data_IF_480232138016
#
_entry.id   IF_480232138016
#
_cell.length_a   1.000
_cell.length_b   1.000
_cell.length_c   1.000
_cell.angle_alpha   90.00
_cell.angle_beta   90.00
_cell.angle_gamma   90.00
#
_symmetry.space_group_name_H-M   'P 1'
#
loop_
_entity.id
_entity.type
_entity.pdbx_description
1 polymer ?
#
# COMPACT_ATOMS: atom_id res chain seq x y z
N UNK A 1 7.15 23.63 0.57
CA UNK A 1 6.25 22.40 0.81
C UNK A 1 7.06 21.71 -0.38
N UNK A 2 7.07 20.27 0.21
CA UNK A 2 8.04 19.45 -0.54
C UNK A 2 7.58 18.08 -0.89
N UNK A 3 7.11 17.74 -2.09
CA UNK A 3 6.48 16.31 -2.29
C UNK A 3 7.05 16.20 -3.56
N UNK A 4 7.53 14.73 -4.10
CA UNK A 4 7.50 14.05 -4.86
C UNK A 4 6.91 13.45 -6.08
N UNK A 5 5.58 13.47 -5.50
CA UNK A 5 4.82 13.10 -6.96
C UNK A 5 3.05 13.63 -6.82
N UNK A 6 3.40 15.08 -6.71
CA UNK A 6 1.91 16.21 -7.11
C UNK A 6 2.26 16.31 -8.21
N UNK A 7 0.76 16.22 -8.72
CA UNK A 7 0.20 16.53 -9.82
C UNK A 7 0.13 17.74 -10.12
N UNK A 8 -0.32 18.74 -11.17
CA UNK A 8 -0.56 19.88 -11.88
C UNK A 8 -1.51 20.69 -10.91
N UNK A 9 -2.58 20.02 -10.07
CA UNK A 9 -3.94 20.08 -9.48
C UNK A 9 -3.52 20.21 -8.32
N UNK A 10 -2.54 18.84 -7.70
CA UNK A 10 -2.53 19.27 -6.06
C UNK A 10 -1.02 20.06 -5.99
N UNK A 11 -0.77 20.68 -6.36
CA UNK A 11 0.30 21.73 -6.30
C UNK A 11 -0.33 22.76 -6.11
N UNK A 12 -1.60 23.39 -7.17
CA UNK A 12 -2.45 24.16 -7.28
C UNK A 12 -3.11 24.25 -5.82
N UNK A 13 -3.77 23.16 -5.81
CA UNK A 13 -4.50 23.24 -4.06
C UNK A 13 -3.38 23.14 -2.92
N UNK A 14 -2.21 22.94 -2.77
CA UNK A 14 -1.19 22.81 -1.86
C UNK A 14 -0.75 24.43 -1.89
N UNK A 15 -0.92 25.18 -2.81
CA UNK A 15 -0.35 26.85 -3.07
C UNK A 15 -1.67 27.61 -1.79
N UNK A 16 -2.68 27.30 -2.29
CA UNK A 16 -4.10 27.79 -2.17
C UNK A 16 -4.66 27.27 -0.47
N UNK A 17 -4.37 25.95 -0.17
CA UNK A 17 -4.50 25.70 1.48
C UNK A 17 -3.49 26.34 2.11
N UNK A 18 -2.14 26.12 1.60
CA UNK A 18 -1.31 26.69 2.45
C UNK A 18 -0.70 28.04 2.65
N UNK A 19 -1.54 29.08 1.90
CA UNK A 19 -1.85 29.96 1.93
C UNK A 19 -0.49 30.98 1.01
N UNK A 20 0.28 30.44 0.31
CA UNK A 20 1.40 30.71 -0.31
C UNK A 20 1.23 32.08 -0.36
N UNK A 21 2.53 32.81 -0.64
CA UNK A 21 2.63 34.38 -1.45
C UNK A 21 2.57 34.17 -3.00
N UNK A 22 1.67 35.44 -2.90
CA UNK A 22 1.76 35.41 -5.34
C UNK A 22 3.22 35.26 -5.62
N UNK A 23 4.35 36.08 -4.81
CA UNK A 23 5.90 36.02 -5.53
C UNK A 23 6.77 34.71 -5.02
N UNK A 24 5.95 33.46 -4.30
CA UNK A 24 6.49 32.02 -3.88
C UNK A 24 7.02 31.37 -5.67
N UNK A 25 8.03 30.61 -5.36
CA UNK A 25 8.60 29.86 -6.30
C UNK A 25 8.10 28.29 -6.53
N UNK A 26 7.63 27.88 -7.87
CA UNK A 26 7.50 26.22 -8.11
C UNK A 26 9.12 26.30 -8.57
N UNK A 27 9.35 24.89 -7.63
CA UNK A 27 11.03 24.07 -8.81
C UNK A 27 10.05 22.99 -9.03
N UNK A 28 10.27 22.66 -9.90
CA UNK A 28 9.81 21.22 -10.90
C UNK A 28 11.03 20.28 -11.57
N UNK A 29 10.77 19.26 -11.40
CA UNK A 29 12.08 17.75 -11.86
C UNK A 29 11.37 17.47 -12.51
N UNK A 30 11.82 16.71 -13.39
CA UNK A 30 11.08 15.42 -14.38
C UNK A 30 11.47 14.65 -13.32
N UNK A 31 10.28 13.47 -13.09
CA UNK A 31 10.00 12.32 -12.71
C UNK A 31 10.22 11.01 -13.38
N UNK A 32 11.19 10.76 -14.33
CA UNK A 32 12.02 10.25 -15.48
C UNK A 32 12.93 9.83 -14.94
N UNK A 33 13.55 8.86 -14.06
CA UNK A 33 14.03 7.70 -13.66
C UNK A 33 14.88 7.14 -14.53
N UNK A 34 15.88 7.51 -15.05
CA UNK A 34 16.72 6.42 -16.69
C UNK A 34 17.10 5.22 -16.03
N UNK A 35 17.34 4.89 -15.00
CA UNK A 35 18.11 4.25 -14.14
C UNK A 35 16.86 2.95 -13.98
N UNK A 36 15.62 3.37 -13.49
CA UNK A 36 14.52 2.41 -12.97
C UNK A 36 13.66 1.81 -14.21
N UNK A 37 13.50 0.88 -14.53
CA UNK A 37 12.84 -0.07 -15.64
C UNK A 37 11.25 -0.06 -14.66
N UNK A 38 10.61 0.42 -15.13
CA UNK A 38 9.10 -0.24 -14.78
C UNK A 38 8.62 -1.11 -15.89
N UNK A 39 8.30 -2.56 -15.04
CA UNK A 39 7.81 -3.74 -16.00
C UNK A 39 6.53 -4.46 -15.18
N UNK A 40 5.52 -4.83 -16.29
CA UNK A 40 4.65 -5.63 -15.59
C UNK A 40 4.74 -6.44 -16.18
N UNK A 41 4.52 -7.62 -15.15
CA UNK A 41 4.89 -9.44 -15.80
C UNK A 41 3.33 -9.60 -15.40
N UNK A 42 2.75 -10.46 -16.68
CA UNK A 42 1.73 -11.34 -16.59
C UNK A 42 1.75 -12.65 -16.23
N UNK A 43 1.35 -13.30 -15.36
CA UNK A 43 1.53 -14.29 -14.59
C UNK A 43 0.39 -15.32 -13.90
N UNK A 44 -0.12 -16.29 -14.20
CA UNK A 44 -0.90 -17.12 -13.11
C UNK A 44 -0.27 -17.90 -12.11
N UNK A 45 1.19 -17.97 -11.61
CA UNK A 45 1.97 -17.98 -10.33
C UNK A 45 2.27 -16.91 -9.98
N UNK A 46 2.11 -16.32 -9.14
CA UNK A 46 2.88 -14.86 -8.79
C UNK A 46 3.75 -15.49 -8.05
N UNK A 47 3.88 -16.80 -7.34
CA UNK A 47 4.82 -17.43 -6.34
C UNK A 47 5.73 -17.57 -7.06
N UNK A 48 5.77 -18.39 -8.05
CA UNK A 48 6.58 -18.74 -9.18
C UNK A 48 7.62 -17.70 -9.74
N UNK A 49 6.89 -16.61 -10.05
CA UNK A 49 7.50 -15.46 -10.67
C UNK A 49 8.20 -14.85 -9.90
N UNK A 50 7.61 -14.21 -8.46
CA UNK A 50 8.20 -13.59 -7.65
C UNK A 50 9.93 -14.33 -7.39
N UNK A 51 10.10 -15.52 -6.94
CA UNK A 51 10.79 -16.63 -6.94
C UNK A 51 12.05 -16.55 -7.99
N UNK A 52 11.48 -16.63 -9.20
CA UNK A 52 12.09 -16.29 -10.60
C UNK A 52 12.86 -15.27 -10.88
N UNK A 53 12.37 -13.94 -10.30
CA UNK A 53 12.70 -12.58 -10.65
C UNK A 53 13.57 -12.55 -9.32
N UNK A 54 13.50 -12.68 -8.21
CA UNK A 54 14.49 -12.46 -6.82
C UNK A 54 15.84 -13.43 -7.55
N UNK A 55 15.76 -14.81 -7.37
CA UNK A 55 16.77 -15.68 -8.43
C UNK A 55 17.59 -14.53 -9.53
N UNK A 56 16.73 -13.94 -10.27
CA UNK A 56 17.54 -13.94 -11.60
C UNK A 56 18.28 -12.06 -11.37
N UNK A 57 17.83 -11.47 -10.46
CA UNK A 57 18.49 -10.23 -9.87
C UNK A 57 18.86 -10.35 -8.52
N UNK A 58 20.32 -10.10 -8.70
CA UNK A 58 21.01 -10.18 -7.01
C UNK A 58 20.86 -8.46 -6.56
N UNK A 59 21.27 -8.50 -5.18
CA UNK A 59 21.36 -7.05 -4.27
C UNK A 59 19.62 -6.91 -3.46
N UNK A 60 19.55 -6.05 -3.01
CA UNK A 60 18.37 -5.55 -1.85
C UNK A 60 17.09 -5.97 -2.78
N UNK A 61 16.01 -6.17 -1.93
CA UNK A 61 14.80 -6.30 -2.66
C UNK A 61 13.44 -5.74 -1.47
N UNK A 62 12.21 -4.67 -1.82
CA UNK A 62 11.46 -4.77 -1.15
C UNK A 62 10.33 -5.31 -2.26
N UNK A 63 9.27 -6.33 -1.06
CA UNK A 63 8.30 -6.78 -1.84
C UNK A 63 6.89 -6.51 -0.83
N UNK A 64 5.96 -5.68 -1.85
CA UNK A 64 4.90 -5.19 -1.53
C UNK A 64 3.95 -5.93 -1.40
N UNK A 65 3.12 -6.50 -0.50
CA UNK A 65 2.06 -7.03 -0.31
C UNK A 65 0.83 -6.45 0.41
N UNK A 66 -0.38 -6.33 0.06
CA UNK A 66 -1.59 -5.50 0.57
C UNK A 66 -1.80 -5.84 2.03
N UNK A 67 -1.59 -6.89 2.82
CA UNK A 67 -2.31 -7.44 4.08
C UNK A 67 -1.19 -8.09 4.99
N UNK A 68 -1.47 -7.43 6.17
CA UNK A 68 -0.76 -8.66 7.43
C UNK A 68 -0.14 -9.55 7.17
N UNK A 69 -1.09 -10.33 6.99
CA UNK A 69 -1.11 -12.05 7.22
C UNK A 69 0.00 -12.65 5.53
N UNK A 70 -0.43 -12.19 4.53
CA UNK A 70 0.54 -12.31 3.12
C UNK A 70 1.99 -11.49 3.49
N UNK A 71 2.43 -10.31 3.55
CA UNK A 71 3.67 -9.86 4.44
C UNK A 71 4.01 -11.21 4.93
N UNK A 72 3.55 -12.24 6.10
CA UNK A 72 4.50 -12.98 6.48
C UNK A 72 4.72 -14.03 5.54
N UNK A 73 3.08 -14.85 4.83
CA UNK A 73 3.28 -15.47 4.21
C UNK A 73 4.26 -15.71 2.38
N UNK A 74 4.83 -14.51 2.60
CA UNK A 74 5.69 -14.56 1.30
C UNK A 74 6.93 -14.56 1.95
N UNK A 75 7.09 -13.96 3.17
CA UNK A 75 8.61 -13.75 3.76
C UNK A 75 8.83 -15.08 4.28
N UNK A 76 8.05 -16.53 4.96
CA UNK A 76 8.49 -17.47 4.84
C UNK A 76 8.24 -17.95 3.61
N UNK A 77 7.83 -18.20 2.65
CA UNK A 77 8.17 -18.49 1.15
C UNK A 77 9.36 -18.15 0.73
N UNK A 78 9.83 -17.18 0.62
CA UNK A 78 11.07 -16.75 0.12
C UNK A 78 12.11 -17.40 1.29
N UNK A 79 12.03 -17.43 2.53
CA UNK A 79 13.09 -18.03 3.71
C UNK A 79 13.14 -19.54 3.19
N UNK A 80 11.86 -20.06 3.08
CA UNK A 80 11.89 -21.96 2.69
C UNK A 80 12.59 -21.88 1.37
N UNK A 81 12.92 -21.10 0.64
CA UNK A 81 13.15 -21.28 -0.92
C UNK A 81 14.90 -20.76 -0.79
N UNK A 82 15.77 -20.72 0.13
CA UNK A 82 16.81 -19.92 0.34
C UNK A 82 17.28 -18.21 0.44
N UNK A 83 16.26 -17.67 -0.22
CA UNK A 83 15.83 -16.61 -0.04
C UNK A 83 16.00 -15.39 1.41
N UNK A 84 16.66 -14.89 2.36
CA UNK A 84 17.16 -14.11 3.44
C UNK A 84 15.73 -13.16 3.08
N UNK A 85 15.27 -13.40 3.79
CA UNK A 85 13.82 -12.48 3.96
C UNK A 85 13.15 -12.20 5.45
N UNK A 86 12.78 -10.85 5.52
CA UNK A 86 12.12 -10.14 6.97
C UNK A 86 10.46 -9.47 6.13
N UNK A 87 10.07 -9.62 7.48
CA UNK A 87 8.07 -8.68 6.97
C UNK A 87 8.21 -7.40 7.97
N UNK A 88 7.33 -6.48 7.20
CA UNK A 88 6.94 -5.17 7.98
C UNK A 88 5.78 -4.50 7.77
N UNK A 89 5.25 -4.57 8.58
CA UNK A 89 3.48 -3.71 9.01
C UNK A 89 3.24 -3.21 10.04
N UNK A 90 2.50 -2.15 9.96
CA UNK A 90 1.99 -0.86 10.79
C UNK A 90 1.34 -2.08 12.42
N UNK A 91 0.88 -3.05 11.98
CA UNK A 91 0.72 -3.65 13.12
C UNK A 91 1.74 -4.58 14.49
N UNK A 92 3.27 -4.79 13.86
CA UNK A 92 4.03 -5.30 14.40
C UNK A 92 4.76 -3.84 16.05
N UNK A 93 5.16 -4.14 16.61
CA UNK A 93 5.37 -3.54 17.77
C UNK A 93 7.06 -2.90 17.28
N UNK A 94 7.61 -1.50 18.12
CA UNK A 94 8.21 -0.69 17.66
C UNK A 94 9.93 -1.24 17.63
N UNK A 95 9.99 -2.13 18.28
CA UNK A 95 11.22 -3.05 18.93
C UNK A 95 11.24 -4.04 17.85
N UNK A 96 10.22 -4.90 17.30
CA UNK A 96 10.16 -5.66 16.33
C UNK A 96 10.29 -4.71 14.64
N UNK A 97 9.70 -3.60 14.30
CA UNK A 97 9.69 -2.86 13.36
C UNK A 97 11.26 -2.46 13.15
N UNK A 98 11.75 -1.98 14.41
CA UNK A 98 13.39 -1.05 14.04
C UNK A 98 14.39 -2.64 13.87
N UNK A 99 14.57 -3.85 14.50
CA UNK A 99 15.28 -4.95 14.84
C UNK A 99 14.94 -5.41 12.99
N UNK A 100 14.12 -5.61 12.37
CA UNK A 100 13.68 -6.33 10.88
C UNK A 100 13.98 -5.11 10.07
N UNK A 101 14.05 -3.84 9.93
CA UNK A 101 14.30 -2.70 9.59
C UNK A 101 16.04 -2.69 9.33
N UNK A 102 16.33 -2.46 10.41
CA UNK A 102 18.39 -3.17 10.80
C UNK A 102 18.89 -3.81 9.92
N UNK A 103 18.22 -5.39 9.97
CA UNK A 103 18.04 -6.55 9.52
C UNK A 103 18.51 -6.65 8.25
N UNK A 104 17.40 -5.87 7.10
CA UNK A 104 17.59 -5.44 5.90
C UNK A 104 18.17 -4.41 5.36
N UNK A 105 18.78 -2.87 6.64
CA UNK A 105 19.57 -2.19 5.91
C UNK A 105 20.99 -2.68 6.10
N UNK A 106 21.18 -3.51 6.86
CA UNK A 106 22.61 -4.08 7.18
C UNK A 106 22.74 -5.57 6.15
N UNK A 107 21.86 -5.84 4.81
CA UNK A 107 22.30 -6.83 4.29
C UNK A 107 21.80 -7.76 4.77
N UNK A 108 21.83 -8.42 5.91
CA UNK A 108 21.52 -10.05 6.53
C UNK A 108 20.48 -10.25 6.46
N UNK A 109 19.28 -9.48 6.27
CA UNK A 109 18.01 -10.04 5.37
C UNK A 109 18.02 -8.92 3.92
N UNK A 110 18.25 -9.74 2.74
CA UNK A 110 18.22 -9.68 1.60
C UNK A 110 16.87 -8.53 1.14
N UNK A 111 15.74 -9.39 1.78
CA UNK A 111 14.37 -9.09 0.92
C UNK A 111 13.59 -8.44 2.33
N UNK A 112 12.98 -7.39 1.62
CA UNK A 112 12.06 -6.74 2.72
C UNK A 112 10.48 -7.01 2.40
N UNK A 113 9.96 -7.90 3.16
CA UNK A 113 8.21 -7.99 2.74
C UNK A 113 7.23 -7.18 3.43
N UNK A 114 6.43 -6.20 2.94
CA UNK A 114 6.33 -4.87 3.56
C UNK A 114 4.83 -4.67 3.07
N UNK A 115 3.96 -4.05 3.80
CA UNK A 115 2.65 -3.51 3.64
C UNK A 115 3.60 -2.04 2.81
N UNK A 116 2.58 -0.86 2.53
CA UNK A 116 2.66 0.84 2.41
C UNK A 116 3.07 1.29 3.42
N UNK A 117 2.96 0.46 5.06
CA UNK A 117 3.25 1.09 5.96
C UNK A 117 4.81 1.43 5.87
N UNK A 118 5.87 0.46 5.55
CA UNK A 118 7.19 0.22 5.00
C UNK A 118 7.68 1.56 4.05
N UNK A 119 8.02 2.48 4.12
CA UNK A 119 8.62 3.37 3.44
C UNK A 119 8.77 5.04 3.54
N UNK A 120 8.03 5.33 4.83
CA UNK A 120 8.08 6.96 5.28
C UNK A 120 9.54 6.51 6.00
N UNK A 121 10.62 7.98 5.81
CA UNK A 121 12.14 7.81 6.04
C UNK A 121 13.13 6.63 5.99
N UNK A 122 12.82 5.82 5.26
CA UNK A 122 13.52 4.57 4.52
C UNK A 122 14.40 5.34 3.63
N UNK A 123 15.62 5.27 3.36
CA UNK A 123 17.18 5.57 2.61
C UNK A 123 17.43 5.06 2.68
N UNK A 124 17.82 3.70 1.82
CA UNK A 124 18.28 2.97 1.25
C UNK A 124 19.04 3.03 -0.27
N UNK A 125 20.17 3.24 -0.65
CA UNK A 125 20.44 3.83 -1.84
C UNK A 125 20.69 2.55 -2.69
N UNK A 126 20.93 1.53 -2.34
CA UNK A 126 21.49 0.12 -3.12
C UNK A 126 20.00 -0.70 -2.91
N UNK A 127 19.13 -0.60 -3.25
CA UNK A 127 17.36 -1.12 -3.48
C UNK A 127 17.83 -1.65 -5.22
N UNK A 128 17.68 -2.84 -5.75
CA UNK A 128 17.86 -3.76 -6.91
C UNK A 128 16.54 -3.57 -7.70
N UNK A 129 15.41 -4.03 -6.62
CA UNK A 129 14.30 -4.61 -7.08
C UNK A 129 13.29 -3.89 -6.22
N UNK A 130 12.05 -3.47 -6.81
CA UNK A 130 10.56 -3.49 -5.89
C UNK A 130 9.54 -4.00 -6.72
N UNK A 131 9.18 -4.91 -6.03
CA UNK A 131 8.06 -5.96 -6.05
C UNK A 131 6.74 -6.23 -6.16
N UNK A 132 5.64 -5.35 -6.98
CA UNK A 132 4.24 -5.53 -6.16
C UNK A 132 3.83 -7.07 -6.89
N UNK A 133 3.39 -7.58 -5.53
CA UNK A 133 2.74 -8.84 -5.66
C UNK A 133 1.28 -8.45 -6.25
N UNK A 134 0.80 -7.57 -5.35
CA UNK A 134 -0.71 -7.17 -5.21
C UNK A 134 -0.90 -6.14 -5.45
N UNK A 135 -1.49 -5.44 -6.11
CA UNK A 135 -1.82 -4.14 -6.61
C UNK A 135 -2.06 -2.99 -6.14
N UNK A 136 -1.34 -2.12 -5.90
CA UNK A 136 -1.18 -0.92 -5.54
C UNK A 136 -2.67 -0.57 -5.53
N UNK A 137 -2.68 0.80 -4.37
CA UNK A 137 -3.81 1.71 -4.69
C UNK A 137 -3.95 2.12 -5.03
N UNK A 138 -3.33 3.41 -5.72
CA UNK A 138 -3.38 3.97 -6.52
C UNK A 138 -1.78 4.29 -7.77
N UNK A 139 -2.11 4.46 -8.95
CA UNK A 139 -0.66 5.20 -9.78
C UNK A 139 0.36 5.69 -8.30
N UNK A 140 -0.21 6.68 -7.58
CA UNK A 140 0.59 7.90 -7.07
C UNK A 140 1.30 6.51 -5.83
N UNK A 141 0.65 5.79 -5.32
CA UNK A 141 1.17 4.99 -4.23
C UNK A 141 2.16 4.07 -4.69
N UNK A 142 1.95 3.09 -6.16
CA UNK A 142 2.67 2.79 -7.26
C UNK A 142 4.07 3.72 -7.54
N UNK A 143 4.09 4.28 -7.65
CA UNK A 143 5.32 4.94 -7.78
C UNK A 143 5.99 5.78 -6.95
N UNK A 144 5.83 6.06 -6.00
CA UNK A 144 6.47 6.28 -4.71
C UNK A 144 6.80 4.61 -4.30
N UNK A 145 6.26 3.75 -4.31
CA UNK A 145 6.87 2.72 -3.95
C UNK A 145 8.14 2.19 -4.79
N UNK A 146 7.68 2.29 -5.73
CA UNK A 146 8.76 2.09 -7.02
C UNK A 146 10.03 2.81 -6.80
N UNK A 147 9.79 4.77 -6.91
CA UNK A 147 10.45 5.05 -6.66
C UNK A 147 11.94 4.84 -5.33
N UNK A 148 11.77 4.26 -5.09
CA UNK A 148 12.44 3.28 -3.65
C UNK A 148 13.65 2.50 -4.39
N UNK A 149 13.68 2.38 -5.60
CA UNK A 149 14.65 1.45 -6.07
C UNK A 149 15.51 2.36 -7.16
N UNK A 150 16.48 1.74 -6.50
CA UNK A 150 18.44 2.60 -7.37
C UNK A 150 18.45 4.32 -7.10
N UNK A 151 18.30 4.52 -5.60
CA UNK A 151 18.44 5.98 -5.46
C UNK A 151 20.01 6.26 -5.36
N UNK A 152 20.69 4.99 -5.75
CA UNK A 152 21.98 5.66 -6.52
C UNK A 152 22.75 5.60 -7.74
N UNK A 153 21.53 5.94 -8.66
CA UNK A 153 22.04 6.02 -9.88
C UNK A 153 22.00 4.37 -11.02
N UNK A 154 22.01 3.37 -9.91
CA UNK A 154 22.54 2.10 -10.60
C UNK A 154 21.27 1.51 -11.00
N UNK A 155 21.07 1.01 -12.06
CA UNK A 155 20.01 0.04 -12.98
C UNK A 155 19.00 -0.67 -12.03
N UNK A 156 18.27 -0.21 -11.86
CA UNK A 156 17.16 -1.09 -10.67
C UNK A 156 15.35 -1.14 -11.24
N UNK A 157 15.10 -2.24 -10.93
CA UNK A 157 13.72 -2.46 -11.73
C UNK A 157 12.59 -2.64 -10.41
N UNK A 158 11.41 -1.64 -11.19
CA UNK A 158 10.18 -1.73 -10.68
C UNK A 158 9.09 -2.96 -11.10
N UNK A 159 8.76 -3.97 -10.60
CA UNK A 159 7.91 -5.02 -11.03
C UNK A 159 6.61 -5.52 -10.48
N UNK A 160 5.48 -5.12 -11.46
CA UNK A 160 4.59 -5.15 -10.64
C UNK A 160 3.84 -6.81 -11.28
N UNK A 161 3.51 -7.33 -10.81
CA UNK A 161 3.22 -8.92 -10.66
C UNK A 161 1.53 -8.81 -11.17
N UNK A 162 0.74 -9.40 -12.21
CA UNK A 162 -0.34 -9.01 -12.44
C UNK A 162 -1.05 -10.46 -12.75
N UNK A 163 -2.09 -10.89 -12.02
CA UNK A 163 -2.97 -11.49 -12.57
C UNK A 163 -4.07 -11.88 -12.81
N UNK A 164 -4.78 -12.55 -14.03
CA UNK A 164 -6.43 -11.95 -14.41
C UNK A 164 -7.46 -11.64 -13.56
N UNK A 165 -7.26 -12.17 -12.09
CA UNK A 165 -8.32 -12.01 -10.79
C UNK A 165 -7.89 -10.98 -9.82
N UNK A 166 -6.70 -9.93 -10.72
CA UNK A 166 -6.54 -9.25 -9.98
C UNK A 166 -7.27 -8.01 -10.28
N UNK A 167 -8.00 -8.15 -11.65
CA UNK A 167 -9.18 -7.06 -11.99
C UNK A 167 -10.29 -7.12 -11.28
N UNK A 168 -10.78 -8.37 -10.98
CA UNK A 168 -12.17 -8.76 -10.45
C UNK A 168 -11.87 -8.34 -9.20
N UNK A 169 -10.44 -9.03 -8.04
CA UNK A 169 -10.49 -8.31 -6.91
C UNK A 169 -10.26 -6.57 -6.57
N UNK A 170 -9.83 -6.00 -8.03
CA UNK A 170 -9.56 -4.22 -7.62
C UNK A 170 -10.80 -4.13 -7.86
N UNK A 171 -11.90 -4.53 -8.92
CA UNK A 171 -12.86 -3.75 -8.73
C UNK A 171 -13.93 -4.36 -7.79
N UNK A 172 -13.90 -5.30 -7.26
CA UNK A 172 -14.40 -5.54 -5.28
C UNK A 172 -14.18 -4.75 -4.75
N UNK A 173 -12.87 -4.24 -4.54
CA UNK A 173 -12.44 -3.07 -3.21
C UNK A 173 -12.70 -1.73 -3.56
N UNK A 174 -13.03 -1.15 -5.44
CA UNK A 174 -13.36 -0.08 -5.24
C UNK A 174 -14.89 0.05 -4.97
N UNK A 175 -15.68 -1.15 -5.20
CA UNK A 175 -17.50 -1.00 -4.61
C UNK A 175 -17.32 -0.72 -2.98
N UNK A 176 -16.36 -1.69 -2.95
CA UNK A 176 -16.77 -1.83 -1.24
C UNK A 176 -15.94 -0.36 -0.50
N UNK A 177 -14.91 0.59 -1.18
CA UNK A 177 -14.40 1.50 -0.80
C UNK A 177 -15.25 2.55 -0.75
N UNK A 178 -16.18 2.64 -1.88
CA UNK A 178 -16.70 3.62 -2.92
C UNK A 178 -18.33 3.14 -2.82
N UNK A 179 -19.05 2.70 -1.52
CA UNK A 179 -20.57 2.32 -2.03
C UNK A 179 -21.22 3.43 -2.76
N UNK A 180 -22.34 3.09 -3.17
CA UNK A 180 -23.13 3.52 -3.63
C UNK A 180 -23.91 4.51 -3.32
N UNK A 181 -24.78 5.56 -2.83
CA UNK A 181 -25.71 5.90 -1.69
C UNK A 181 -26.92 5.41 -2.03
N UNK A 182 -27.41 4.59 -2.07
CA UNK A 182 -28.44 3.51 -1.69
C UNK A 182 -27.67 2.69 -0.95
N UNK A 183 -26.86 2.28 -1.15
CA UNK A 183 -26.39 1.23 0.00
C UNK A 183 -25.76 2.29 1.53
N UNK A 184 -24.98 3.38 1.33
CA UNK A 184 -25.34 3.86 2.35
C UNK A 184 -26.18 4.82 2.94
N UNK A 185 -27.67 4.84 2.29
CA UNK A 185 -28.74 5.03 2.82
C UNK A 185 -29.22 4.09 3.40
N UNK A 186 -29.40 2.91 3.11
CA UNK A 186 -29.91 1.87 3.57
C UNK A 186 -28.87 1.44 4.78
N UNK A 187 -27.94 1.66 5.07
CA UNK A 187 -26.70 1.08 6.21
C UNK A 187 -27.34 2.25 7.37
N UNK A 188 -27.53 3.41 7.11
CA UNK A 188 -28.18 4.29 7.94
C UNK A 188 -29.34 4.71 8.31
N UNK A 189 -30.43 4.04 7.91
CA UNK A 189 -31.41 3.21 7.73
C UNK A 189 -31.01 1.83 9.13
N UNK A 190 -30.70 0.90 8.79
CA UNK A 190 -30.67 -0.43 9.61
C UNK A 190 -29.62 0.27 10.81
N UNK A 191 -28.73 1.26 10.79
CA UNK A 191 -28.46 1.75 11.82
C UNK A 191 -29.24 2.28 13.17
N UNK A 192 -30.36 3.02 12.43
CA UNK A 192 -31.38 3.82 13.24
C UNK A 192 -32.53 2.58 13.88
N UNK A 193 -32.82 1.72 12.88
CA UNK A 193 -33.67 0.50 13.27
C UNK A 193 -32.35 -0.70 14.33
N UNK A 194 -31.29 -0.87 14.06
CA UNK A 194 -30.18 -1.18 15.35
C UNK A 194 -30.88 -0.53 16.64
N UNK A 195 -31.09 0.70 16.74
CA UNK A 195 -30.81 1.49 17.83
C UNK A 195 -32.18 1.65 18.22
N UNK A 196 -33.10 1.35 17.85
CA UNK A 196 -34.29 1.40 17.71
C UNK A 196 -34.79 3.36 17.62
N UNK A 197 -34.50 3.79 17.00
CA UNK A 197 -34.50 5.12 17.13
C UNK A 197 -35.13 5.85 16.00
N UNK A 198 -36.23 6.65 15.63
CA UNK A 198 -36.58 7.43 14.39
C UNK A 198 -35.62 8.14 13.46
N UNK A 199 -35.64 8.24 12.45
CA UNK A 199 -34.73 8.71 11.59
C UNK A 199 -34.58 10.47 11.61
N UNK A 200 -33.73 10.70 12.37
CA UNK A 200 -33.71 11.91 12.48
C UNK A 200 -33.66 12.66 13.52
N UNK A 201 -33.58 11.51 14.95
CA UNK A 201 -33.20 11.47 16.22
C UNK A 201 -32.43 11.52 16.92
N UNK A 202 -32.26 11.34 17.93
CA UNK A 202 -30.57 10.92 18.30
C UNK A 202 -29.78 12.10 18.19
N UNK A 203 -29.78 13.13 17.59
CA UNK A 203 -28.56 14.47 17.96
C UNK A 203 -28.39 14.24 19.27
N UNK A 204 -26.78 14.29 19.55
CA UNK A 204 -26.00 14.34 20.62
C UNK A 204 -26.13 12.76 21.33
N UNK A 205 -26.81 11.97 20.75
CA UNK A 205 -26.60 10.54 21.97
C UNK A 205 -25.47 9.60 20.80
N UNK A 206 -24.61 9.33 22.23
CA UNK A 206 -23.61 8.11 22.42
C UNK A 206 -24.04 6.83 22.60
N UNK A 207 -24.13 5.68 21.48
CA UNK A 207 -24.22 4.70 21.92
C UNK A 207 -23.09 3.99 21.43
N UNK A 208 -22.68 2.71 22.07
CA UNK A 208 -21.71 1.63 21.67
C UNK A 208 -22.39 1.32 20.90
N UNK A 209 -21.68 0.54 19.49
CA UNK A 209 -21.75 0.23 18.66
C UNK A 209 -21.29 -1.54 18.76
N UNK A 210 -21.41 -2.24 18.62
CA UNK A 210 -21.04 -3.99 18.19
C UNK A 210 -21.22 -4.10 16.54
N UNK A 211 -20.34 -3.50 15.97
CA UNK A 211 -19.62 -3.76 14.58
C UNK A 211 -19.68 -5.70 13.98
N UNK A 212 -19.68 -6.55 14.68
CA UNK A 212 -20.01 -7.31 14.49
C UNK A 212 -21.44 -8.43 14.27
N UNK A 213 -22.01 -7.92 15.45
CA UNK A 213 -23.30 -7.82 15.80
C UNK A 213 -24.30 -7.45 14.75
N UNK A 214 -23.80 -6.03 14.20
CA UNK A 214 -25.00 -5.41 13.22
C UNK A 214 -24.54 -6.40 12.20
N UNK A 215 -23.45 -6.44 11.65
CA UNK A 215 -23.21 -6.70 10.59
C UNK A 215 -23.83 -8.36 10.44
N UNK A 216 -24.16 -9.12 11.37
CA UNK A 216 -24.63 -10.22 11.48
C UNK A 216 -25.75 -10.31 11.32
N UNK A 217 -27.06 -9.39 11.92
CA UNK A 217 -28.04 -9.13 11.68
C UNK A 217 -28.84 -8.59 10.54
N UNK A 218 -27.94 -7.60 10.24
CA UNK A 218 -28.51 -7.43 8.73
C UNK A 218 -27.62 -7.86 7.23
N UNK A 219 -27.05 -8.66 7.57
CA UNK A 219 -25.91 -9.37 6.60
C UNK A 219 -24.77 -8.08 5.60
N UNK A 220 -24.65 -7.65 6.45
CA UNK A 220 -23.51 -7.19 5.96
C UNK A 220 -21.85 -7.52 6.24
N UNK A 221 -20.96 -7.33 4.99
CA UNK A 221 -19.62 -7.43 5.53
C UNK A 221 -18.99 -6.35 5.91
N UNK A 222 -18.18 -6.52 7.28
CA UNK A 222 -17.74 -5.12 7.65
C UNK A 222 -16.11 -5.30 6.35
N UNK A 223 -16.20 -3.89 6.02
CA UNK A 223 -15.12 -3.43 5.23
C UNK A 223 -13.84 -3.31 6.04
N UNK A 224 -12.64 -4.48 6.40
CA UNK A 224 -11.53 -4.22 7.44
C UNK A 224 -11.01 -2.54 6.76
N UNK A 225 -11.04 -2.13 7.74
CA UNK A 225 -9.96 -0.55 7.62
C UNK A 225 -8.58 -0.77 7.47
#
# INVERSE_FOLDING_TARGET
ALTATATPEVVKDIQTKLGFREDSRIFRMSFERKNLAYIVRNTESKQEELLHILNSVSGSAIVYTRNRKRTREVAELLVNNEITATFYHAGLNNDVKDQRQRSWLSGESRVMVATNAFGMGIDKPDVRLVIHVDLPDSPEAYFQEAGRAGRDGQKAYAVLLYAKSDKATLSKRITDTFPDKEYIRKVYEDVNYYFQMAMGDGLGCIREFNLEEFCRKFKYFPVPA
#
